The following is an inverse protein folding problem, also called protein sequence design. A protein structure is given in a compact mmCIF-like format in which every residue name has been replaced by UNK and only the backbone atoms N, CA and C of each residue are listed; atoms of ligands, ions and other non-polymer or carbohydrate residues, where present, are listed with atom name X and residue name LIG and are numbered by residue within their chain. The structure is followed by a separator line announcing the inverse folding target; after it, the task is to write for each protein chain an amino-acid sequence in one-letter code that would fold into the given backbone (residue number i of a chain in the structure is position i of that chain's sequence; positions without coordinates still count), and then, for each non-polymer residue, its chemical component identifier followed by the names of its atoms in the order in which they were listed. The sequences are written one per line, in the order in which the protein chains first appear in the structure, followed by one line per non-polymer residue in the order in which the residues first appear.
data_IF_577995913652
#
_entry.id   IF_577995913652
#
_cell.length_a   1.000
_cell.length_b   1.000
_cell.length_c   1.000
_cell.angle_alpha   90.00
_cell.angle_beta   90.00
_cell.angle_gamma   90.00
#
_symmetry.space_group_name_H-M   'P 1'
#
loop_
_entity.id
_entity.type
_entity.pdbx_description
1 polymer ?
#
# COMPACT_ATOMS: atom_id res chain seq x y z
N UNK A 1 66.82 2.67 64.23
CA UNK A 1 65.40 1.56 63.89
C UNK A 1 65.35 2.60 63.06
N UNK A 2 65.19 2.49 61.52
CA UNK A 2 64.45 2.56 60.59
C UNK A 2 63.00 2.00 60.02
N UNK A 3 62.03 2.70 59.81
CA UNK A 3 60.88 1.89 59.40
C UNK A 3 60.69 2.76 57.83
N UNK A 4 61.03 1.62 56.88
CA UNK A 4 61.12 1.88 55.30
C UNK A 4 59.31 1.75 54.96
N UNK A 5 58.58 2.36 54.57
CA UNK A 5 57.44 2.89 54.17
C UNK A 5 56.86 2.49 52.72
N UNK A 6 56.65 1.58 52.44
CA UNK A 6 56.53 1.32 50.73
C UNK A 6 55.04 1.81 50.24
N UNK A 7 55.20 2.63 49.29
CA UNK A 7 54.38 3.68 48.40
C UNK A 7 53.62 2.32 47.60
N UNK A 8 52.38 1.81 47.90
CA UNK A 8 51.54 1.22 46.85
C UNK A 8 50.83 1.83 45.95
N UNK A 9 51.34 2.04 44.47
CA UNK A 9 50.91 2.90 43.47
C UNK A 9 49.54 1.93 42.82
N UNK A 10 48.40 2.98 42.83
CA UNK A 10 47.21 2.60 42.48
C UNK A 10 47.10 2.45 40.76
N UNK A 11 47.50 1.60 40.21
CA UNK A 11 46.97 1.59 39.07
C UNK A 11 45.53 1.26 38.57
N UNK A 12 45.02 2.41 37.73
CA UNK A 12 43.98 3.05 37.39
C UNK A 12 43.81 2.06 36.08
N UNK A 13 42.73 0.86 36.23
CA UNK A 13 42.61 -0.03 34.92
C UNK A 13 41.58 1.12 34.46
N UNK A 14 41.35 1.63 33.45
CA UNK A 14 40.80 2.38 32.61
C UNK A 14 40.16 1.42 31.81
N UNK A 15 39.15 0.94 31.57
CA UNK A 15 38.29 -0.25 30.77
C UNK A 15 37.61 0.73 29.82
N UNK A 16 37.74 0.37 28.53
CA UNK A 16 37.87 0.96 27.47
C UNK A 16 36.62 0.43 27.24
N UNK A 17 35.51 0.78 27.69
CA UNK A 17 33.97 0.03 26.67
C UNK A 17 33.78 0.05 25.12
N UNK A 18 34.51 -0.55 24.53
CA UNK A 18 34.41 -0.96 22.93
C UNK A 18 32.75 -0.86 23.31
N UNK A 19 32.19 0.24 22.79
CA UNK A 19 30.51 -0.02 22.21
C UNK A 19 30.32 0.17 20.78
N UNK A 20 30.72 -1.24 20.34
CA UNK A 20 30.27 -1.83 18.80
C UNK A 20 28.78 -1.46 18.60
N UNK A 21 28.91 -0.47 17.63
CA UNK A 21 27.40 -0.02 17.43
C UNK A 21 27.28 -0.95 15.82
N UNK A 22 26.76 -1.67 16.08
CA UNK A 22 26.05 -2.56 15.19
C UNK A 22 25.20 -2.31 13.97
N UNK A 23 25.47 -1.29 13.31
CA UNK A 23 24.83 -1.27 12.63
C UNK A 23 24.21 -1.74 11.44
N UNK A 24 23.31 -2.54 12.02
CA UNK A 24 22.61 -3.41 11.37
C UNK A 24 22.20 -2.91 9.87
N UNK A 25 22.79 -3.42 8.81
CA UNK A 25 22.37 -2.86 7.96
C UNK A 25 20.81 -3.92 7.56
N UNK A 26 19.77 -3.34 7.75
CA UNK A 26 18.19 -3.85 7.79
C UNK A 26 18.68 -4.46 6.13
N UNK A 27 18.16 -5.42 6.02
CA UNK A 27 17.69 -5.81 4.68
C UNK A 27 17.22 -5.67 4.07
N UNK A 28 16.92 -5.33 2.64
CA UNK A 28 15.83 -5.02 1.99
C UNK A 28 14.31 -5.42 2.05
N UNK A 29 13.20 -5.16 2.65
CA UNK A 29 12.29 -5.91 2.35
C UNK A 29 11.66 -6.37 1.00
N UNK A 30 11.69 -7.18 0.73
CA UNK A 30 11.08 -8.30 -0.33
C UNK A 30 9.88 -8.57 -0.27
N UNK A 31 8.82 -8.46 -0.91
CA UNK A 31 7.46 -9.00 -0.67
C UNK A 31 7.11 -10.85 -0.81
N UNK A 32 6.85 -11.45 -0.07
CA UNK A 32 6.91 -12.48 -0.65
C UNK A 32 5.39 -13.50 -1.34
N UNK A 33 5.74 -14.67 -2.27
CA UNK A 33 4.66 -14.80 -2.94
C UNK A 33 3.03 -15.52 -1.82
N UNK A 34 2.00 -15.31 -3.00
CA UNK A 34 1.11 -15.55 -2.09
C UNK A 34 0.19 -16.80 -2.91
N UNK A 35 -0.69 -17.75 -2.32
CA UNK A 35 -1.08 -18.72 -3.20
C UNK A 35 -2.16 -18.16 -4.06
N UNK A 36 -1.85 -18.61 -5.14
CA UNK A 36 -2.86 -18.08 -6.54
C UNK A 36 -4.35 -19.03 -6.32
N UNK A 37 -4.15 -20.05 -5.84
CA UNK A 37 -5.44 -20.71 -5.84
C UNK A 37 -6.76 -20.07 -4.66
N UNK A 38 -8.29 -20.10 -5.83
CA UNK A 38 -9.06 -19.45 -5.37
C UNK A 38 -9.75 -20.42 -4.26
N UNK A 39 -10.12 -19.73 -3.02
CA UNK A 39 -10.62 -20.59 -2.29
C UNK A 39 -12.14 -20.43 -1.83
N UNK A 40 -12.45 -22.20 -2.07
CA UNK A 40 -13.65 -22.42 -2.19
C UNK A 40 -14.76 -21.90 -1.64
N UNK A 41 -15.79 -21.70 -2.59
CA UNK A 41 -16.69 -20.84 -2.52
C UNK A 41 -16.71 -19.55 -2.39
N UNK A 42 -15.07 -18.93 -2.53
CA UNK A 42 -15.24 -17.38 -2.85
C UNK A 42 -15.78 -16.99 -4.19
N UNK A 43 -16.61 -15.88 -4.26
CA UNK A 43 -17.10 -15.22 -5.66
C UNK A 43 -16.70 -13.89 -5.46
N UNK A 44 -15.95 -12.74 -5.55
CA UNK A 44 -16.12 -11.42 -5.29
C UNK A 44 -16.81 -11.06 -6.27
N UNK A 45 -16.99 -11.61 -7.66
CA UNK A 45 -17.91 -10.70 -8.43
C UNK A 45 -18.92 -9.72 -8.47
N UNK A 46 -19.21 -9.11 -8.96
CA UNK A 46 -20.51 -8.45 -8.93
C UNK A 46 -20.14 -6.99 -9.21
N UNK A 47 -21.41 -6.06 -8.81
CA UNK A 47 -21.28 -5.08 -8.89
C UNK A 47 -21.83 -4.47 -7.49
N UNK A 48 -20.59 -3.35 -7.00
CA UNK A 48 -21.02 -3.43 -5.20
C UNK A 48 -20.92 -1.19 -5.36
N UNK A 49 -21.88 -0.92 -4.50
CA UNK A 49 -21.88 0.21 -4.09
C UNK A 49 -21.16 0.44 -2.60
N UNK A 50 -20.74 1.80 -2.82
CA UNK A 50 -19.95 1.81 -1.44
C UNK A 50 -21.45 2.58 -0.53
N UNK A 51 -21.00 2.16 0.67
CA UNK A 51 -21.67 2.25 1.77
C UNK A 51 -21.99 4.06 1.96
N UNK A 52 -22.99 4.70 2.15
CA UNK A 52 -22.91 6.43 2.56
C UNK A 52 -22.19 6.77 3.82
N UNK A 53 -22.18 5.92 5.53
CA UNK A 53 -21.59 6.03 6.17
C UNK A 53 -20.05 6.44 5.96
N UNK A 54 -19.52 5.38 4.72
CA UNK A 54 -18.00 4.89 4.71
C UNK A 54 -17.79 6.50 3.76
N UNK A 55 -18.54 7.44 3.01
CA UNK A 55 -18.24 8.42 2.14
C UNK A 55 -17.12 9.28 2.53
N UNK A 56 -17.04 9.65 3.71
CA UNK A 56 -15.75 10.24 4.46
C UNK A 56 -14.66 9.53 3.82
N UNK A 57 -14.68 8.50 3.50
CA UNK A 57 -13.13 7.62 3.07
C UNK A 57 -12.53 8.08 2.14
N UNK A 58 -12.98 9.44 1.47
CA UNK A 58 -12.47 10.03 -0.46
C UNK A 58 -11.39 11.12 1.08
N UNK A 59 -12.02 11.69 2.14
CA UNK A 59 -11.27 12.59 2.67
C UNK A 59 -10.30 11.78 3.52
N UNK A 60 -10.30 10.54 4.17
CA UNK A 60 -9.68 9.64 4.97
C UNK A 60 -8.57 9.88 4.35
N UNK A 61 -8.63 9.41 2.89
CA UNK A 61 -8.03 8.86 1.78
C UNK A 61 -6.75 9.93 1.93
N UNK A 62 -7.50 11.14 1.39
CA UNK A 62 -6.94 11.96 1.10
C UNK A 62 -5.56 12.45 2.47
N UNK A 63 -6.23 12.25 3.86
CA UNK A 63 -5.28 12.39 4.80
C UNK A 63 -3.83 11.67 4.81
N UNK A 64 -4.56 10.27 4.99
CA UNK A 64 -3.63 8.92 4.88
C UNK A 64 -2.66 9.50 3.79
N UNK A 65 -2.78 10.14 2.68
CA UNK A 65 -2.33 10.12 1.26
C UNK A 65 -1.21 11.33 1.68
N UNK A 66 -1.69 12.50 2.43
CA UNK A 66 -0.63 13.22 3.03
C UNK A 66 0.37 12.90 4.13
N UNK A 67 -0.08 12.49 4.75
CA UNK A 67 0.73 12.03 6.01
C UNK A 67 2.28 10.77 5.57
N UNK A 68 1.86 9.62 4.62
CA UNK A 68 2.48 8.95 4.04
C UNK A 68 3.48 9.41 3.07
N UNK A 69 3.25 10.39 1.99
CA UNK A 69 3.75 10.61 0.73
C UNK A 69 4.40 12.30 0.94
N UNK A 70 3.61 13.03 1.91
CA UNK A 70 4.10 14.55 2.07
C UNK A 70 3.60 15.64 0.76
N UNK A 71 2.69 14.55 -0.01
CA UNK A 71 2.22 15.27 -1.66
C UNK A 71 0.88 15.68 -1.49
N UNK A 72 1.18 17.35 -2.15
CA UNK A 72 -0.04 18.23 -2.29
C UNK A 72 -1.25 17.66 -3.29
N UNK A 73 -2.56 17.59 -2.63
CA UNK A 73 -3.56 16.95 -3.05
C UNK A 73 -4.21 17.80 -3.97
N UNK A 74 -3.49 18.93 -4.38
CA UNK A 74 -4.26 19.77 -5.64
C UNK A 74 -4.39 19.48 -6.79
N UNK A 75 -3.17 18.09 -7.52
CA UNK A 75 -2.69 17.55 -8.47
C UNK A 75 -3.40 16.68 -8.75
N UNK A 76 -3.75 15.51 -7.49
CA UNK A 76 -4.43 14.31 -7.26
C UNK A 76 -5.56 14.37 -8.11
N UNK A 77 -6.27 14.74 -7.36
CA UNK A 77 -7.77 14.89 -7.59
C UNK A 77 -8.50 15.76 -8.55
N UNK A 78 -7.62 16.81 -9.21
CA UNK A 78 -8.08 17.17 -10.30
C UNK A 78 -8.57 16.21 -11.23
N UNK A 79 -9.43 15.98 -11.21
CA UNK A 79 -10.52 14.62 -12.32
C UNK A 79 -10.44 15.45 -13.64
N UNK A 80 -11.48 14.92 -14.34
CA UNK A 80 -11.92 15.23 -15.84
C UNK A 80 -12.84 16.69 -15.87
N UNK A 81 -13.05 17.02 -14.76
CA UNK A 81 -13.90 18.21 -14.78
C UNK A 81 -13.33 19.65 -15.32
N UNK A 82 -12.68 19.35 -16.17
CA UNK A 82 -12.50 20.55 -17.19
C UNK A 82 -12.41 20.56 -18.70
N UNK A 83 -13.61 20.14 -19.29
CA UNK A 83 -13.49 20.54 -20.80
C UNK A 83 -12.81 21.60 -21.44
N UNK A 84 -11.49 21.43 -21.62
CA UNK A 84 -11.11 22.53 -22.46
C UNK A 84 -10.74 21.90 -23.81
N UNK A 85 -11.56 21.89 -24.76
CA UNK A 85 -11.92 22.20 -26.68
C UNK A 85 -10.01 22.71 -26.38
N UNK A 86 -9.18 21.34 -27.37
CA UNK A 86 -8.27 22.27 -27.36
C UNK A 86 -7.05 21.40 -28.40
N UNK A 87 -7.48 20.88 -29.37
CA UNK A 87 -6.32 19.94 -30.23
C UNK A 87 -5.19 20.76 -30.16
N UNK A 88 -4.35 19.76 -29.59
CA UNK A 88 -2.75 20.03 -29.01
C UNK A 88 -2.56 18.62 -28.51
N UNK A 89 -1.77 17.82 -29.70
CA UNK A 89 -0.79 16.48 -29.06
C UNK A 89 0.82 17.92 -28.02
N UNK A 90 0.24 17.50 -26.98
CA UNK A 90 1.49 17.54 -26.05
C UNK A 90 0.82 16.95 -24.68
N UNK A 91 1.02 15.31 -25.21
CA UNK A 91 1.19 14.24 -23.49
C UNK A 91 2.72 15.03 -22.88
N UNK A 92 2.24 16.21 -22.11
CA UNK A 92 3.37 16.69 -21.72
C UNK A 92 4.02 15.59 -20.39
N UNK A 93 4.89 15.60 -20.44
CA UNK A 93 5.72 15.07 -19.27
C UNK A 93 5.24 14.94 -18.45
N UNK A 94 3.86 14.97 -17.53
CA UNK A 94 3.91 15.36 -16.32
C UNK A 94 4.38 14.11 -15.10
N UNK A 95 5.32 14.93 -14.93
CA UNK A 95 6.08 14.00 -14.35
C UNK A 95 5.01 13.35 -12.93
N UNK A 96 5.01 11.97 -12.66
CA UNK A 96 3.93 11.96 -11.35
C UNK A 96 5.12 12.05 -10.30
N UNK A 97 4.99 13.52 -9.83
CA UNK A 97 5.96 13.67 -8.18
C UNK A 97 4.86 12.86 -6.96
N UNK A 98 4.15 11.89 -7.61
CA UNK A 98 3.55 11.08 -6.75
C UNK A 98 4.52 10.17 -6.20
N UNK A 99 4.43 9.34 -4.88
CA UNK A 99 5.19 8.59 -4.40
C UNK A 99 3.62 7.04 -5.00
N UNK A 100 4.21 5.83 -3.97
CA UNK A 100 3.47 4.80 -4.45
C UNK A 100 1.96 4.69 -4.69
N UNK A 101 1.71 5.32 -3.48
CA UNK A 101 0.23 5.43 -3.36
C UNK A 101 -0.86 6.57 -4.62
N UNK A 102 -0.09 7.27 -4.91
CA UNK A 102 -0.73 7.89 -5.99
C UNK A 102 -0.95 7.30 -7.57
N UNK A 103 -0.01 6.60 -7.41
CA UNK A 103 0.15 5.57 -8.89
C UNK A 103 -0.79 3.92 -8.92
N UNK A 104 -0.75 3.82 -7.79
CA UNK A 104 -1.42 2.22 -7.55
C UNK A 104 -2.60 2.07 -6.79
N UNK A 105 -2.96 3.42 -6.00
CA UNK A 105 -4.01 3.50 -5.27
C UNK A 105 -5.67 4.30 -6.23
N UNK A 106 -6.42 3.13 -6.68
CA UNK A 106 -7.65 3.74 -7.17
C UNK A 106 -8.88 3.25 -6.64
N UNK A 107 -9.36 4.30 -6.25
CA UNK A 107 -10.75 4.49 -5.53
C UNK A 107 -11.66 5.12 -6.31
N UNK A 108 -13.20 4.28 -5.80
CA UNK A 108 -14.93 4.32 -6.73
C UNK A 108 -15.09 4.63 -5.89
N UNK A 109 -16.20 5.06 -5.72
CA UNK A 109 -18.15 4.58 -5.20
C UNK A 109 -18.33 3.65 -5.59
N UNK A 110 -18.53 3.22 -6.81
CA UNK A 110 -18.79 1.76 -7.40
C UNK A 110 -17.90 1.36 -8.03
N UNK A 111 -17.93 0.02 -7.89
CA UNK A 111 -16.76 -1.37 -8.30
C UNK A 111 -17.64 -2.38 -9.02
N UNK A 112 -17.23 -2.51 -10.15
CA UNK A 112 -17.71 -3.69 -10.87
C UNK A 112 -16.46 -4.43 -10.63
N UNK A 113 -16.57 -5.70 -10.00
CA UNK A 113 -15.66 -7.01 -9.97
C UNK A 113 -16.08 -8.02 -11.21
N UNK A 114 -14.61 -8.71 -11.77
CA UNK A 114 -15.27 -9.67 -12.27
C UNK A 114 -13.83 -10.71 -12.00
N UNK A 115 -14.53 -11.78 -11.48
CA UNK A 115 -13.64 -12.71 -11.08
C UNK A 115 -13.42 -13.99 -12.07
N UNK A 116 -12.21 -14.54 -11.97
CA UNK A 116 -11.45 -15.44 -12.72
C UNK A 116 -10.98 -16.90 -11.84
N UNK A 117 -10.83 -17.99 -12.25
CA UNK A 117 -9.84 -18.62 -11.75
C UNK A 117 -8.23 -18.31 -11.49
N UNK A 118 -7.91 -17.10 -12.45
CA UNK A 118 -6.78 -16.75 -12.90
C UNK A 118 -6.74 -15.26 -11.94
N UNK A 119 -7.38 -14.44 -11.66
CA UNK A 119 -7.14 -13.21 -11.33
C UNK A 119 -8.94 -12.35 -11.37
N UNK A 120 -8.33 -10.74 -11.35
CA UNK A 120 -9.42 -10.51 -10.68
C UNK A 120 -9.22 -8.88 -11.66
N UNK A 121 -10.48 -8.29 -12.14
CA UNK A 121 -10.59 -6.95 -12.71
C UNK A 121 -11.75 -6.66 -12.06
N UNK A 122 -11.07 -5.41 -11.59
CA UNK A 122 -11.81 -4.09 -10.81
C UNK A 122 -12.26 -3.09 -11.59
N UNK A 123 -13.09 -2.79 -12.07
CA UNK A 123 -13.40 -1.36 -12.49
C UNK A 123 -14.33 -0.34 -11.48
N UNK A 124 -13.75 0.87 -11.25
CA UNK A 124 -13.53 1.72 -10.68
C UNK A 124 -14.83 2.84 -11.69
N UNK A 125 -15.80 3.07 -10.92
CA UNK A 125 -16.25 4.20 -11.45
C UNK A 125 -17.05 3.87 -13.00
N UNK A 126 -16.69 2.91 -13.37
CA UNK A 126 -16.35 2.41 -14.48
C UNK A 126 -15.40 2.98 -15.67
N UNK A 127 -14.59 4.05 -15.16
CA UNK A 127 -13.57 4.90 -15.75
C UNK A 127 -12.22 4.10 -15.59
N UNK A 128 -11.85 3.61 -14.23
CA UNK A 128 -10.73 2.74 -14.40
C UNK A 128 -10.88 1.35 -14.31
N UNK A 129 -10.11 0.57 -14.50
CA UNK A 129 -9.95 -0.91 -14.68
C UNK A 129 -8.65 -1.40 -14.53
N UNK A 130 -8.54 -1.72 -12.96
CA UNK A 130 -7.18 -2.60 -12.30
C UNK A 130 -7.60 -4.42 -12.82
N UNK A 131 -6.15 -4.94 -13.35
CA UNK A 131 -6.25 -6.42 -13.59
C UNK A 131 -5.18 -7.02 -12.08
N UNK A 132 -5.65 -7.53 -11.43
CA UNK A 132 -4.82 -8.57 -10.54
C UNK A 132 -4.62 -9.96 -10.54
N UNK A 133 -3.41 -10.61 -10.95
CA UNK A 133 -3.24 -12.25 -11.34
C UNK A 133 -3.08 -12.74 -10.18
N UNK A 134 -3.33 -13.60 -9.74
CA UNK A 134 -3.87 -14.53 -8.66
C UNK A 134 -2.16 -15.00 -8.76
N UNK A 135 -1.17 -15.14 -7.62
CA UNK A 135 -0.01 -15.99 -7.47
C UNK A 135 1.16 -15.17 -8.13
N UNK A 136 0.56 -13.73 -8.46
CA UNK A 136 2.15 -12.87 -9.26
C UNK A 136 2.87 -11.88 -8.01
N UNK A 137 3.92 -12.29 -8.27
CA UNK A 137 5.06 -11.95 -7.59
C UNK A 137 5.72 -11.17 -8.58
N UNK A 138 6.01 -9.95 -9.33
CA UNK A 138 6.45 -9.15 -9.99
C UNK A 138 6.95 -7.69 -10.08
N UNK A 139 7.91 -7.07 -10.45
CA UNK A 139 7.91 -5.75 -10.90
C UNK A 139 7.09 -5.26 -11.62
N UNK A 140 6.25 -3.98 -11.41
CA UNK A 140 5.63 -3.37 -11.95
C UNK A 140 6.24 -2.00 -12.34
N UNK A 141 5.53 -1.28 -13.39
CA UNK A 141 6.04 0.15 -14.01
C UNK A 141 4.44 1.02 -14.12
N UNK A 142 4.56 2.00 -13.10
CA UNK A 142 3.90 3.21 -14.00
C UNK A 142 4.13 4.50 -14.05
N UNK A 143 4.65 5.16 -15.49
CA UNK A 143 5.86 6.24 -15.35
C UNK A 143 7.06 5.92 -14.56
N UNK A 144 7.79 6.59 -13.97
CA UNK A 144 9.19 6.80 -13.22
C UNK A 144 8.84 5.42 -12.05
N UNK A 145 7.80 5.00 -11.49
CA UNK A 145 7.75 4.27 -10.33
C UNK A 145 7.75 2.72 -10.68
N UNK A 146 8.47 2.34 -10.42
CA UNK A 146 9.00 1.02 -10.02
C UNK A 146 8.44 0.25 -8.42
N UNK A 147 7.48 -0.76 -8.55
CA UNK A 147 7.11 -1.84 -7.38
C UNK A 147 7.05 -2.75 -7.56
N UNK A 148 7.57 -3.81 -6.31
CA UNK A 148 6.86 -5.12 -6.45
C UNK A 148 5.85 -4.77 -5.99
N UNK A 149 4.92 -5.73 -6.98
CA UNK A 149 3.27 -6.46 -6.67
C UNK A 149 3.41 -7.86 -6.34
N UNK A 150 2.62 -8.00 -5.18
CA UNK A 150 2.17 -9.36 -5.04
C UNK A 150 0.84 -9.42 -4.61
N UNK A 151 0.09 -10.84 -5.78
CA UNK A 151 -1.41 -10.80 -5.03
C UNK A 151 -1.76 -12.28 -5.39
N UNK A 152 -2.52 -12.30 -4.38
CA UNK A 152 -3.21 -13.67 -3.86
C UNK A 152 -4.07 -13.86 -2.46
N UNK A 153 -4.18 -15.23 -2.44
CA UNK A 153 -5.19 -15.33 -1.22
C UNK A 153 -4.45 -15.32 0.37
N UNK A 154 -5.07 -14.96 1.17
CA UNK A 154 -5.00 -16.04 2.76
C UNK A 154 -5.99 -15.99 3.49
N UNK A 155 -6.05 -17.60 3.17
CA UNK A 155 -7.68 -17.99 3.42
C UNK A 155 -8.87 -17.18 2.50
N UNK A 156 -9.51 -16.84 2.80
CA UNK A 156 -10.60 -16.36 2.17
C UNK A 156 -10.72 -14.61 1.95
N UNK A 157 -9.70 -14.31 2.31
CA UNK A 157 -9.18 -12.70 1.79
C UNK A 157 -8.22 -12.62 0.62
N UNK A 158 -8.46 -11.70 -0.85
CA UNK A 158 -7.90 -11.58 -1.54
C UNK A 158 -6.63 -10.76 -0.66
N UNK A 159 -5.30 -10.79 -1.37
CA UNK A 159 -4.37 -9.74 -0.21
C UNK A 159 -3.54 -9.13 -1.78
N UNK A 160 -3.39 -7.57 -1.90
CA UNK A 160 -2.88 -7.20 -3.35
C UNK A 160 -1.59 -6.28 -1.76
N UNK A 161 -0.15 -6.73 -2.65
CA UNK A 161 0.54 -5.34 -1.26
C UNK A 161 1.70 -5.00 -2.90
N UNK A 162 1.85 -4.13 -2.66
CA UNK A 162 2.76 -3.12 -3.54
C UNK A 162 4.18 -2.55 -2.66
N UNK A 163 4.87 -2.75 -3.53
CA UNK A 163 6.06 -2.26 -2.49
C UNK A 163 7.05 -1.24 -3.54
N UNK A 164 7.11 -0.70 -2.90
CA UNK A 164 8.32 0.27 -4.08
C UNK A 164 9.80 0.75 -3.32
N UNK A 165 10.66 1.00 -3.92
CA UNK A 165 11.83 0.94 -3.91
C UNK A 165 12.11 2.02 -2.68
N UNK A 166 11.70 3.19 -2.31
CA UNK A 166 11.67 3.77 -1.62
C UNK A 166 10.98 3.43 0.14
N UNK A 167 10.68 2.04 -0.13
CA UNK A 167 10.18 0.95 1.50
C UNK A 167 8.63 1.31 1.51
N UNK A 168 7.87 2.42 0.36
CA UNK A 168 6.69 2.81 0.66
C UNK A 168 5.60 1.44 0.63
N UNK A 169 4.92 1.03 1.21
CA UNK A 169 4.04 -0.27 1.04
C UNK A 169 2.30 0.09 1.03
N UNK A 170 1.75 -0.28 0.45
CA UNK A 170 0.04 -0.32 -0.07
C UNK A 170 -0.43 -1.96 0.23
N UNK A 171 -1.05 -2.04 0.73
CA UNK A 171 -1.25 -3.23 1.72
C UNK A 171 -3.05 -3.05 1.23
N UNK A 172 -3.41 -4.05 0.38
CA UNK A 172 -5.30 -3.92 0.02
C UNK A 172 -5.57 -5.01 0.35
N UNK A 173 -6.58 -5.15 1.53
CA UNK A 173 -7.30 -7.07 1.85
C UNK A 173 -8.71 -6.38 1.23
N UNK A 174 -8.92 -7.19 0.68
CA UNK A 174 -10.69 -7.84 -0.11
C UNK A 174 -11.41 -8.66 0.19
N UNK A 175 -12.67 -8.81 0.88
CA UNK A 175 -13.14 -9.84 1.70
C UNK A 175 -14.76 -9.84 1.16
N UNK A 176 -14.90 -10.88 1.70
CA UNK A 176 -17.15 -10.90 1.50
C UNK A 176 -17.34 -10.65 3.01
N UNK A 177 -18.22 -10.09 2.80
CA UNK A 177 -18.68 -9.83 4.51
C UNK A 177 -20.16 -9.62 3.94
N UNK A 178 -21.37 -9.94 5.39
CA UNK A 178 -22.39 -10.14 5.34
C UNK A 178 -22.74 -11.05 4.97
N UNK A 179 -22.65 -12.73 4.87
CA UNK A 179 -23.02 -13.42 3.97
C UNK A 179 -22.95 -13.46 1.95
N UNK A 180 -21.96 -12.63 2.14
CA UNK A 180 -21.77 -12.10 0.37
C UNK A 180 -22.64 -10.71 -0.03
N UNK A 181 -22.78 -10.55 0.85
CA UNK A 181 -23.89 -9.25 0.37
C UNK A 181 -23.45 -8.03 0.79
N UNK A 182 -21.87 -8.29 1.14
CA UNK A 182 -21.12 -7.01 0.95
C UNK A 182 -19.86 -7.16 0.76
N UNK A 183 -19.05 -6.14 0.75
CA UNK A 183 -17.80 -6.64 0.22
C UNK A 183 -16.90 -5.45 1.15
N UNK A 184 -16.28 -6.14 1.51
CA UNK A 184 -15.01 -4.93 2.30
C UNK A 184 -13.39 -5.03 1.80
N UNK A 185 -13.38 -3.82 1.73
CA UNK A 185 -11.47 -3.37 0.97
C UNK A 185 -11.15 -2.69 2.61
N UNK A 186 -10.20 -2.95 2.41
CA UNK A 186 -9.33 -2.67 3.70
C UNK A 186 -7.75 -1.97 3.00
N UNK A 187 -7.41 -0.81 3.06
CA UNK A 187 -6.37 0.11 2.45
C UNK A 187 -5.42 -0.02 3.74
N UNK A 188 -4.31 -0.17 3.92
CA UNK A 188 -3.32 -0.29 4.70
C UNK A 188 -2.05 0.37 3.49
N UNK A 189 -1.72 1.55 4.67
CA UNK A 189 -0.91 2.82 3.56
C UNK A 189 0.53 2.62 4.69
N UNK A 190 1.75 2.28 4.61
CA UNK A 190 2.87 2.51 5.21
C UNK A 190 4.39 2.98 4.91
N UNK A 191 4.07 4.52 5.40
CA UNK A 191 5.42 4.93 5.04
C UNK A 191 6.62 4.49 4.89
N UNK A 192 7.45 4.94 4.57
CA UNK A 192 9.10 4.93 4.53
C UNK A 192 9.85 4.49 5.89
N UNK A 193 9.00 5.45 6.74
CA UNK A 193 9.00 5.57 8.07
C UNK A 193 8.74 3.99 9.31
N UNK A 194 7.62 4.00 8.38
CA UNK A 194 6.69 2.00 9.09
C UNK A 194 5.87 3.27 9.91
N UNK A 195 5.67 3.88 9.80
CA UNK A 195 3.83 4.62 9.72
C UNK A 195 3.06 4.35 9.09
N UNK A 196 2.01 3.70 9.81
CA UNK A 196 0.73 2.88 9.00
C UNK A 196 -0.68 3.95 9.13
N UNK A 197 -1.67 4.07 7.91
CA UNK A 197 -2.61 4.49 7.83
C UNK A 197 -3.59 3.50 7.33
N UNK A 198 -4.51 3.30 8.25
CA UNK A 198 -5.58 2.73 7.61
C UNK A 198 -7.02 3.07 7.46
N UNK A 199 -7.31 2.66 6.18
CA UNK A 199 -8.87 2.87 5.85
C UNK A 199 -9.63 1.50 5.26
N UNK A 200 -10.76 1.64 5.47
CA UNK A 200 -11.70 0.60 5.29
C UNK A 200 -13.03 1.17 4.69
N UNK A 201 -12.94 0.42 3.52
CA UNK A 201 -14.39 0.88 2.85
C UNK A 201 -15.59 0.16 2.58
N UNK A 202 -16.46 -0.41 2.93
CA UNK A 202 -17.63 -1.16 2.72
C UNK A 202 -18.20 -0.89 1.66
N UNK A 203 -18.58 -1.67 0.77
CA UNK A 203 -19.69 -1.76 -0.34
C UNK A 203 -21.21 -2.51 0.36
N UNK A 204 -21.73 -2.19 -0.65
CA UNK A 204 -23.35 -3.04 -0.86
C UNK A 204 -23.36 -3.89 -2.33
N UNK A 205 -23.52 -5.13 -2.01
CA UNK A 205 -23.99 -5.92 -3.58
C UNK A 205 -25.06 -5.38 -3.97
N UNK A 206 -24.97 -4.65 -5.35
CA UNK A 206 -26.32 -4.03 -6.27
C UNK A 206 -26.70 -5.33 -6.89
N UNK A 207 -28.28 -5.58 -7.12
CA UNK A 207 -28.44 -6.59 -7.51
C UNK A 207 -29.14 -5.95 -8.56
N UNK A 208 -28.84 -6.88 -9.85
CA UNK A 208 -28.61 -7.11 -11.42
C UNK A 208 -30.01 -6.39 -11.98
#
# INVERSE_FOLDING_TARGET
MTSAGTRIGRIRLASLAAAALLVGCAKPEVLLGRPAEVPVGVDLSGMWQLRADDSDGARRMRAAIRATDGVDDREIFSGPDRQQSGYGTRRSDRRVKGGLVHVFLETGKSLKVTQTQFGLFISFDRAIVEEFRFGENRMINVGEVQAQRVTGWEGEVLVVETLDRNRMKLTERIRLVDNGAGLERRIILRSAKGEEETLVQRFDRQSD
#
